data_IF_546844075296
#
_entry.id   IF_546844075296
#
_cell.length_a   1.000
_cell.length_b   1.000
_cell.length_c   1.000
_cell.angle_alpha   90.00
_cell.angle_beta   90.00
_cell.angle_gamma   90.00
#
_symmetry.space_group_name_H-M   'P 1'
#
loop_
_entity.id
_entity.type
_entity.pdbx_description
1 polymer ?
#
# COMPACT_ATOMS: atom_id res chain seq x y z
N UNK A 1 7.86 28.01 8.26
CA UNK A 1 8.88 26.69 7.52
C UNK A 1 7.73 25.61 8.65
N UNK A 2 6.70 24.95 7.78
CA UNK A 2 6.43 23.81 8.18
C UNK A 2 7.05 22.62 7.55
N UNK A 3 7.67 22.09 8.95
CA UNK A 3 7.98 20.78 8.26
C UNK A 3 7.52 19.74 7.72
N UNK A 4 7.42 19.64 6.37
CA UNK A 4 6.94 18.55 5.81
C UNK A 4 6.58 17.18 6.67
N UNK A 5 5.95 16.80 7.21
CA UNK A 5 6.10 15.19 7.31
C UNK A 5 6.42 14.11 6.46
N UNK A 6 7.30 13.28 6.56
CA UNK A 6 7.79 12.35 5.61
C UNK A 6 6.68 10.98 5.69
N UNK A 7 5.44 10.84 4.77
CA UNK A 7 5.16 9.51 4.93
C UNK A 7 5.89 8.41 4.08
N UNK A 8 6.14 7.28 4.92
CA UNK A 8 6.64 6.14 4.33
C UNK A 8 5.63 5.23 4.16
N UNK A 9 5.27 4.70 2.97
CA UNK A 9 5.12 3.36 3.34
C UNK A 9 5.61 1.78 2.95
N UNK A 10 5.71 0.94 3.72
CA UNK A 10 6.45 -0.42 4.08
C UNK A 10 5.58 -1.02 3.51
N UNK A 11 5.64 -1.82 2.11
CA UNK A 11 5.31 -3.03 1.97
C UNK A 11 6.05 -4.26 2.60
N UNK A 12 5.45 -5.37 3.20
CA UNK A 12 5.57 -6.46 2.73
C UNK A 12 5.25 -7.62 2.03
N UNK A 13 6.25 -8.10 1.56
CA UNK A 13 5.71 -9.30 0.29
C UNK A 13 6.11 -10.79 1.08
N UNK A 14 6.80 -10.94 1.66
CA UNK A 14 7.15 -12.09 2.09
C UNK A 14 5.82 -13.18 2.61
N UNK A 15 5.39 -14.21 2.07
CA UNK A 15 4.28 -14.73 2.62
C UNK A 15 4.98 -15.74 4.30
N UNK A 16 6.25 -15.70 4.27
CA UNK A 16 6.80 -16.05 5.50
C UNK A 16 6.76 -15.06 6.52
N UNK A 17 5.76 -15.41 8.05
CA UNK A 17 5.64 -15.23 8.94
C UNK A 17 6.94 -15.35 10.02
N UNK A 18 7.76 -15.68 10.01
CA UNK A 18 8.89 -16.47 10.86
C UNK A 18 9.99 -16.71 10.02
N UNK A 19 11.12 -16.76 10.49
CA UNK A 19 12.50 -16.84 9.97
C UNK A 19 12.62 -16.18 8.53
N UNK A 20 11.87 -14.81 7.98
CA UNK A 20 11.80 -13.94 6.92
C UNK A 20 12.88 -13.12 7.39
N UNK A 21 14.30 -13.15 6.27
CA UNK A 21 14.90 -12.06 6.51
C UNK A 21 14.94 -11.30 5.83
N UNK A 22 13.75 -10.98 4.91
CA UNK A 22 13.62 -9.94 3.76
C UNK A 22 12.62 -9.18 5.13
N UNK A 23 11.99 -9.53 5.81
CA UNK A 23 11.11 -8.42 7.17
C UNK A 23 11.78 -8.02 8.22
N UNK A 24 12.83 -8.96 8.67
CA UNK A 24 13.85 -8.77 9.73
C UNK A 24 14.57 -7.52 9.14
N UNK A 25 15.22 -7.94 7.69
CA UNK A 25 16.13 -6.53 7.47
C UNK A 25 14.62 -5.37 7.24
N UNK A 26 13.61 -5.46 6.65
CA UNK A 26 12.66 -4.13 6.60
C UNK A 26 12.28 -3.48 8.07
N UNK A 27 12.41 -4.23 9.10
CA UNK A 27 12.44 -3.68 10.66
C UNK A 27 13.71 -2.88 11.01
N UNK A 28 14.28 -3.54 10.53
CA UNK A 28 16.23 -2.91 11.15
C UNK A 28 16.85 -1.56 9.92
N UNK A 29 15.47 -1.34 8.75
CA UNK A 29 15.68 -0.13 8.35
C UNK A 29 14.49 0.47 8.60
N UNK A 30 13.58 0.17 9.04
CA UNK A 30 12.46 1.45 10.05
C UNK A 30 12.99 1.70 10.91
N UNK A 31 13.52 1.12 11.86
CA UNK A 31 14.23 1.29 13.34
C UNK A 31 15.11 2.67 12.85
N UNK A 32 16.04 2.31 12.19
CA UNK A 32 16.81 3.65 11.18
C UNK A 32 16.01 4.60 10.92
N UNK A 33 15.25 4.45 9.57
CA UNK A 33 15.12 5.47 9.64
C UNK A 33 13.81 6.85 10.41
N UNK A 34 13.25 5.73 11.61
CA UNK A 34 12.65 6.43 12.81
C UNK A 34 13.67 7.44 13.56
N UNK A 35 14.57 6.61 13.77
CA UNK A 35 15.72 7.62 14.52
C UNK A 35 16.31 8.74 13.82
N UNK A 36 16.23 8.81 12.47
CA UNK A 36 16.77 9.62 11.84
C UNK A 36 15.82 10.90 11.00
N UNK A 37 14.74 10.75 10.73
CA UNK A 37 13.72 11.16 10.56
C UNK A 37 12.36 11.75 11.68
N UNK A 38 12.66 12.56 12.60
CA UNK A 38 11.96 12.89 14.03
C UNK A 38 10.53 13.23 13.06
N UNK A 39 10.38 13.72 12.06
CA UNK A 39 9.15 14.03 12.14
C UNK A 39 8.38 12.79 10.68
N UNK A 40 8.45 12.01 10.35
CA UNK A 40 8.12 10.54 9.43
C UNK A 40 7.19 9.91 10.50
N UNK A 41 5.71 9.87 9.62
CA UNK A 41 4.99 8.71 9.44
C UNK A 41 5.35 7.28 8.86
N UNK A 42 5.14 5.99 9.50
CA UNK A 42 5.53 4.92 8.60
C UNK A 42 4.13 4.22 8.95
N UNK A 43 3.87 3.73 7.55
CA UNK A 43 2.51 3.08 7.58
C UNK A 43 2.92 2.16 7.09
N UNK A 44 2.17 0.87 7.60
CA UNK A 44 2.39 -1.23 7.12
C UNK A 44 1.17 -1.43 6.28
N UNK A 45 1.42 -2.13 5.34
CA UNK A 45 0.75 -2.81 4.33
C UNK A 45 1.63 -4.21 4.69
N UNK A 46 0.74 -5.00 4.87
CA UNK A 46 1.39 -6.35 4.92
C UNK A 46 0.63 -7.31 3.60
N UNK A 47 1.50 -7.90 2.53
CA UNK A 47 0.62 -8.45 1.58
C UNK A 47 0.47 -10.30 1.48
N UNK A 48 0.58 -10.54 2.70
CA UNK A 48 0.46 -12.01 3.13
C UNK A 48 -0.55 -12.98 2.97
N UNK A 49 -2.01 -11.87 3.22
CA UNK A 49 -3.48 -12.25 3.24
C UNK A 49 -3.74 -11.96 1.10
N UNK A 50 -2.52 -12.07 0.91
CA UNK A 50 -2.66 -11.75 -0.96
C UNK A 50 -3.35 -10.15 -1.27
N UNK A 51 -3.64 -10.20 -2.37
CA UNK A 51 -4.41 -8.75 -3.16
C UNK A 51 -4.65 -9.79 -4.49
N UNK A 52 -6.14 -8.73 -4.35
CA UNK A 52 -6.93 -10.09 -5.79
C UNK A 52 -6.36 -9.84 -6.99
N UNK A 53 -7.04 -10.26 -7.56
CA UNK A 53 -6.04 -10.27 -9.02
C UNK A 53 -6.61 -10.19 -9.82
N UNK A 54 -5.65 -9.15 -11.33
CA UNK A 54 -6.19 -8.63 -12.32
C UNK A 54 -6.97 -9.50 -12.93
N UNK A 55 -8.35 -9.24 -13.20
CA UNK A 55 -8.91 -9.92 -14.54
C UNK A 55 -9.76 -9.53 -15.69
N UNK A 56 -10.68 -9.93 -16.79
CA UNK A 56 -10.97 -8.97 -17.05
C UNK A 56 -11.91 -7.93 -16.90
N UNK A 57 -12.58 -8.15 -15.90
CA UNK A 57 -13.58 -7.53 -15.56
C UNK A 57 -12.97 -6.19 -14.92
N UNK A 58 -11.47 -6.53 -14.13
CA UNK A 58 -11.38 -5.06 -13.27
C UNK A 58 -10.49 -4.35 -14.57
N UNK A 59 -10.09 -5.11 -15.64
CA UNK A 59 -9.52 -4.47 -16.80
C UNK A 59 -10.48 -3.43 -17.07
N UNK A 60 -11.33 -3.94 -17.81
CA UNK A 60 -12.69 -3.39 -18.31
C UNK A 60 -13.36 -2.06 -17.68
N UNK A 61 -13.63 -2.46 -16.00
CA UNK A 61 -13.71 -1.80 -14.83
C UNK A 61 -13.13 -0.30 -14.48
N UNK A 62 -11.48 -0.55 -15.04
CA UNK A 62 -10.17 0.37 -15.06
C UNK A 62 -9.83 1.40 -15.43
N UNK A 63 -10.46 0.84 -16.75
CA UNK A 63 -10.38 2.35 -18.38
C UNK A 63 -11.51 2.69 -18.14
N UNK A 64 -12.52 3.18 -17.71
CA UNK A 64 -13.63 4.09 -17.69
C UNK A 64 -13.01 4.88 -16.47
N UNK A 65 -13.20 6.12 -16.67
CA UNK A 65 -13.41 7.27 -15.25
C UNK A 65 -14.25 7.24 -14.24
N UNK A 66 -13.94 7.21 -12.91
CA UNK A 66 -14.57 7.29 -11.54
C UNK A 66 -16.11 7.76 -11.45
N UNK A 67 -15.98 8.95 -11.95
CA UNK A 67 -17.61 9.08 -12.63
C UNK A 67 -18.32 8.36 -12.87
N UNK A 68 -17.97 7.74 -14.09
CA UNK A 68 -18.83 7.03 -15.22
C UNK A 68 -18.83 5.33 -14.14
N UNK A 69 -18.14 5.51 -13.63
CA UNK A 69 -18.50 3.31 -12.86
C UNK A 69 -19.86 3.59 -12.36
N UNK A 70 -20.66 2.46 -12.47
CA UNK A 70 -21.58 1.78 -11.68
C UNK A 70 -21.23 1.35 -10.56
N UNK A 71 -22.44 0.39 -10.16
CA UNK A 71 -22.42 0.34 -8.59
C UNK A 71 -21.56 -1.28 -8.60
N UNK A 72 -21.56 -1.86 -8.95
CA UNK A 72 -20.93 -3.29 -9.53
C UNK A 72 -19.46 -2.45 -9.95
N UNK A 73 -18.59 -1.84 -10.87
CA UNK A 73 -17.90 -1.89 -10.90
C UNK A 73 -16.76 -0.83 -9.88
N UNK A 74 -17.43 -0.11 -9.14
CA UNK A 74 -17.25 0.68 -7.76
C UNK A 74 -16.94 -0.28 -6.64
N UNK A 75 -17.62 -1.28 -6.37
CA UNK A 75 -17.55 -2.51 -5.66
C UNK A 75 -16.13 -3.61 -6.46
N UNK A 76 -15.86 -3.41 -7.63
CA UNK A 76 -14.94 -4.41 -8.23
C UNK A 76 -13.52 -3.96 -7.95
N UNK A 77 -13.79 -2.39 -8.20
CA UNK A 77 -12.25 -1.67 -8.02
C UNK A 77 -11.83 -0.80 -6.58
N UNK A 78 -12.78 -1.60 -5.44
CA UNK A 78 -12.38 -0.52 -3.79
C UNK A 78 -11.32 -1.09 -3.45
N UNK A 79 -10.63 -2.42 -3.90
CA UNK A 79 -9.59 -2.66 -3.54
C UNK A 79 -8.37 -2.06 -4.28
N UNK A 80 -8.13 -2.07 -5.25
CA UNK A 80 -7.44 -1.24 -5.97
C UNK A 80 -7.55 0.44 -5.45
N UNK A 81 -8.55 1.11 -5.44
CA UNK A 81 -8.96 2.37 -5.21
C UNK A 81 -8.25 2.76 -3.82
N UNK A 82 -8.43 1.91 -2.72
CA UNK A 82 -8.28 1.80 -1.46
C UNK A 82 -6.17 1.80 -1.59
N UNK A 83 -5.44 0.76 -1.69
CA UNK A 83 -4.16 0.38 -2.61
C UNK A 83 -3.87 1.73 -3.32
N UNK A 84 -4.11 2.33 -4.27
CA UNK A 84 -4.06 3.55 -4.28
C UNK A 84 -3.91 4.68 -3.83
N UNK A 85 -4.94 4.86 -2.89
CA UNK A 85 -4.91 5.98 -2.06
C UNK A 85 -3.85 5.98 -0.85
N UNK A 86 -3.58 4.59 -0.39
CA UNK A 86 -2.33 4.67 0.50
C UNK A 86 -1.14 4.80 -0.29
N UNK A 87 -0.69 4.44 -1.44
CA UNK A 87 0.59 4.65 -2.38
C UNK A 87 0.67 6.49 -2.34
N UNK A 88 -0.60 7.31 -2.54
CA UNK A 88 -0.78 8.43 -3.11
C UNK A 88 -0.75 9.30 -1.59
N UNK A 89 -1.06 8.53 -0.63
CA UNK A 89 -0.51 9.27 0.80
C UNK A 89 1.00 9.22 1.48
N UNK A 90 1.65 8.46 0.93
CA UNK A 90 3.53 8.25 0.94
C UNK A 90 3.59 8.92 -0.03
#
# INVERSE_FOLDING_TARGET
>A
MAAETVSILRIDSSMRQHGSVSRDLAEVTVAKLRAELADSEIVWRDLKSGVGHVNSAWRDASLGTAAARSAEERALLAQSDALKAEVERA
#
